data_IF_179889536687
#
_entry.id   IF_179889536687
#
_cell.length_a   1.000
_cell.length_b   1.000
_cell.length_c   1.000
_cell.angle_alpha   90.00
_cell.angle_beta   90.00
_cell.angle_gamma   90.00
#
_symmetry.space_group_name_H-M   'P 1'
#
loop_
_entity.id
_entity.type
_entity.pdbx_description
1 polymer ?
#
# COMPACT_ATOMS: atom_id res chain seq x y z
N UNK A 1 -67.88 15.08 27.67
CA UNK A 1 -66.91 15.20 29.34
C UNK A 1 -65.72 15.62 29.06
N UNK A 2 -65.57 17.29 29.07
CA UNK A 2 -64.51 18.14 28.95
C UNK A 2 -63.76 17.99 29.84
N UNK A 3 -62.07 17.85 29.87
CA UNK A 3 -61.74 17.56 31.02
C UNK A 3 -61.40 18.98 31.75
N UNK A 4 -61.17 18.73 33.05
CA UNK A 4 -61.45 19.86 33.64
C UNK A 4 -59.86 20.31 33.67
N UNK A 5 -59.98 21.84 33.62
CA UNK A 5 -58.94 23.22 33.81
C UNK A 5 -58.03 22.58 34.67
N UNK A 6 -58.37 22.23 35.89
CA UNK A 6 -57.34 21.18 36.83
C UNK A 6 -56.44 19.95 36.44
N UNK A 7 -57.38 19.26 35.16
CA UNK A 7 -57.20 17.49 34.90
C UNK A 7 -55.49 17.80 33.60
N UNK A 8 -55.73 19.51 32.96
CA UNK A 8 -55.29 19.86 31.79
C UNK A 8 -53.56 20.44 32.71
N UNK A 9 -54.35 20.95 33.96
CA UNK A 9 -52.50 22.04 34.55
C UNK A 9 -52.10 20.42 35.46
N UNK A 10 -52.78 19.30 35.94
CA UNK A 10 -51.54 18.58 36.60
C UNK A 10 -51.22 17.49 35.10
N UNK A 11 -51.37 17.34 33.91
CA UNK A 11 -51.27 16.52 33.36
C UNK A 11 -49.92 17.59 32.62
N UNK A 12 -50.01 18.86 32.31
CA UNK A 12 -49.00 19.67 31.95
C UNK A 12 -47.47 19.56 33.23
N UNK A 13 -47.87 19.80 34.48
CA UNK A 13 -46.89 19.55 35.56
C UNK A 13 -46.45 18.39 35.63
N UNK A 14 -46.98 17.10 35.26
CA UNK A 14 -46.21 16.02 35.29
C UNK A 14 -45.75 15.70 34.39
N UNK A 15 -45.84 16.24 33.19
CA UNK A 15 -45.11 16.44 32.11
C UNK A 15 -43.57 17.39 31.75
N UNK A 16 -43.85 18.59 32.54
CA UNK A 16 -42.80 19.10 32.91
C UNK A 16 -42.02 18.35 33.72
N UNK A 17 -42.43 18.10 35.08
CA UNK A 17 -41.36 17.41 35.62
C UNK A 17 -40.71 16.16 34.91
N UNK A 18 -41.25 15.42 34.14
CA UNK A 18 -40.43 14.25 33.60
C UNK A 18 -39.66 14.73 32.30
N UNK A 19 -39.70 15.88 32.15
CA UNK A 19 -38.47 16.14 31.29
C UNK A 19 -37.74 17.44 32.04
N UNK A 20 -38.04 17.76 33.03
CA UNK A 20 -37.00 18.62 33.90
C UNK A 20 -35.84 17.25 34.52
N UNK A 21 -36.57 16.14 34.97
CA UNK A 21 -36.29 14.96 35.25
C UNK A 21 -34.78 14.73 34.27
N UNK A 22 -35.74 14.16 33.11
CA UNK A 22 -34.82 13.96 32.28
C UNK A 22 -33.89 14.67 31.22
N UNK A 23 -33.72 16.21 31.82
CA UNK A 23 -32.93 17.45 31.51
C UNK A 23 -31.69 16.78 32.94
N UNK A 24 -32.41 16.79 33.93
CA UNK A 24 -31.35 16.60 35.31
C UNK A 24 -30.65 15.31 34.80
N UNK A 25 -31.34 14.34 34.48
CA UNK A 25 -30.15 12.88 34.09
C UNK A 25 -29.52 13.59 33.11
N UNK A 26 -29.86 13.88 32.55
CA UNK A 26 -28.92 14.07 31.25
C UNK A 26 -27.76 15.22 31.13
N UNK A 27 -27.65 15.85 32.61
CA UNK A 27 -26.68 16.88 33.02
C UNK A 27 -25.84 16.37 34.21
N UNK A 28 -26.37 15.40 34.91
CA UNK A 28 -25.72 14.73 35.76
C UNK A 28 -25.55 13.20 35.78
N UNK A 29 -26.11 12.89 35.05
CA UNK A 29 -25.84 11.44 34.27
C UNK A 29 -26.39 10.25 35.39
N UNK A 30 -27.18 11.05 36.73
CA UNK A 30 -27.68 10.23 37.82
C UNK A 30 -28.78 10.91 38.35
N UNK A 31 -29.77 10.62 38.52
CA UNK A 31 -30.78 11.10 39.34
C UNK A 31 -30.47 10.49 40.94
N UNK A 32 -30.46 11.37 41.96
CA UNK A 32 -30.90 10.79 42.93
C UNK A 32 -31.75 9.92 43.53
N UNK A 33 -32.12 8.94 43.81
CA UNK A 33 -33.05 8.27 44.01
C UNK A 33 -33.19 9.06 45.50
N UNK A 34 -35.26 9.18 45.67
CA UNK A 34 -35.16 9.91 47.09
C UNK A 34 -35.48 9.04 47.99
N UNK A 35 -35.20 7.63 48.02
CA UNK A 35 -34.98 6.69 49.16
C UNK A 35 -33.70 6.64 49.52
N UNK A 36 -32.68 7.57 49.24
CA UNK A 36 -31.07 7.10 49.70
C UNK A 36 -30.66 7.79 51.12
N UNK A 37 -31.79 7.51 52.52
CA UNK A 37 -31.50 7.99 53.77
C UNK A 37 -29.93 6.85 54.11
N UNK A 38 -28.88 7.10 53.79
CA UNK A 38 -27.80 6.72 54.75
C UNK A 38 -26.90 7.75 54.74
N UNK A 39 -26.64 7.88 55.89
CA UNK A 39 -25.52 8.80 56.14
C UNK A 39 -24.03 8.66 55.73
N UNK A 40 -23.50 7.55 54.86
CA UNK A 40 -22.45 7.85 54.02
C UNK A 40 -22.30 8.46 53.10
N UNK A 41 -22.21 10.13 53.02
CA UNK A 41 -21.69 10.65 51.18
C UNK A 41 -20.53 10.09 50.40
N UNK A 42 -21.36 9.15 49.48
CA UNK A 42 -20.45 9.83 48.06
C UNK A 42 -20.78 10.97 47.69
N UNK A 43 -19.69 11.35 47.98
CA UNK A 43 -19.68 13.15 47.29
C UNK A 43 -20.87 13.35 46.06
N UNK A 44 -21.46 14.15 45.89
CA UNK A 44 -22.27 14.14 44.39
C UNK A 44 -21.15 13.92 43.15
N UNK A 45 -21.29 13.56 42.55
CA UNK A 45 -19.66 13.68 41.26
C UNK A 45 -20.11 15.20 40.48
N UNK A 46 -19.77 16.27 41.40
CA UNK A 46 -19.42 17.43 40.68
C UNK A 46 -18.46 17.78 39.48
N UNK A 47 -18.49 16.52 39.04
CA UNK A 47 -17.83 17.05 37.51
C UNK A 47 -18.60 17.45 36.42
N UNK A 48 -19.28 18.86 36.95
CA UNK A 48 -20.23 19.33 35.73
C UNK A 48 -19.85 18.72 34.49
N UNK A 49 -20.77 18.61 33.45
CA UNK A 49 -20.32 17.82 31.97
C UNK A 49 -19.53 19.14 31.34
N UNK A 50 -19.68 19.96 31.54
CA UNK A 50 -18.64 20.78 31.22
C UNK A 50 -17.07 20.67 31.73
N UNK A 51 -17.00 20.08 33.21
CA UNK A 51 -15.72 19.21 32.87
C UNK A 51 -15.19 17.98 32.63
N UNK A 52 -16.27 17.19 32.14
CA UNK A 52 -16.08 15.93 31.55
C UNK A 52 -15.90 16.19 30.35
N UNK A 53 -16.52 17.02 29.74
CA UNK A 53 -16.15 17.38 28.41
C UNK A 53 -15.02 17.84 27.85
N UNK A 54 -14.53 18.84 28.88
CA UNK A 54 -13.00 19.29 28.85
C UNK A 54 -12.09 18.41 29.23
N UNK A 55 -12.64 17.08 29.86
CA UNK A 55 -11.36 16.30 29.66
C UNK A 55 -11.55 15.18 28.67
N UNK A 56 -12.64 15.22 28.11
CA UNK A 56 -13.17 13.80 26.82
C UNK A 56 -11.93 15.21 25.36
N UNK A 57 -12.31 16.35 25.56
CA UNK A 57 -11.64 17.75 24.52
C UNK A 57 -10.43 17.47 24.55
N UNK A 58 -9.77 17.53 25.55
CA UNK A 58 -8.07 17.64 26.20
C UNK A 58 -7.61 15.98 25.66
N UNK A 59 -8.72 15.37 25.78
CA UNK A 59 -8.10 13.56 25.76
C UNK A 59 -8.38 13.22 24.29
N UNK A 60 -8.84 13.25 23.57
CA UNK A 60 -8.96 13.69 22.15
C UNK A 60 -7.99 14.11 21.65
N UNK A 61 -7.49 15.82 21.60
CA UNK A 61 -6.36 16.63 21.36
C UNK A 61 -5.37 16.10 21.38
N UNK A 62 -4.84 14.91 22.71
CA UNK A 62 -3.57 14.47 22.94
C UNK A 62 -3.87 13.07 22.19
N UNK A 63 -5.06 12.70 21.34
CA UNK A 63 -5.03 11.24 21.01
C UNK A 63 -5.05 11.65 19.74
N UNK A 64 -5.16 13.08 18.89
CA UNK A 64 -4.52 13.76 17.36
C UNK A 64 -3.77 13.67 17.16
N UNK A 65 -2.77 14.68 18.42
CA UNK A 65 -1.09 14.84 18.67
C UNK A 65 -0.46 13.51 18.69
N UNK A 66 -0.94 12.64 18.75
CA UNK A 66 -0.27 10.96 19.19
C UNK A 66 -0.26 10.42 18.19
N UNK A 67 -1.65 10.53 17.13
CA UNK A 67 -1.57 9.81 16.09
C UNK A 67 -2.50 10.42 14.60
N UNK A 68 -1.29 10.55 13.65
CA UNK A 68 -1.82 11.12 12.83
C UNK A 68 -2.68 10.58 11.85
N UNK A 69 -2.89 9.50 11.88
CA UNK A 69 -4.23 8.53 10.73
C UNK A 69 -5.85 9.16 11.79
N UNK A 70 -5.68 9.51 12.72
CA UNK A 70 -6.83 10.03 13.33
C UNK A 70 -7.06 11.96 12.38
N UNK A 71 -6.11 12.27 11.72
CA UNK A 71 -6.16 13.30 11.27
C UNK A 71 -6.67 13.35 9.80
N UNK A 72 -6.31 12.41 9.43
CA UNK A 72 -6.99 11.94 7.99
C UNK A 72 -8.50 11.23 8.11
N UNK A 73 -8.69 10.69 9.23
CA UNK A 73 -9.95 10.42 9.53
C UNK A 73 -10.94 11.61 9.83
N UNK A 74 -11.09 12.46 10.13
CA UNK A 74 -11.74 13.61 10.40
C UNK A 74 -11.54 14.38 9.25
N UNK A 75 -10.22 14.76 8.56
CA UNK A 75 -10.04 14.97 7.09
C UNK A 75 -11.20 14.31 6.08
N UNK A 76 -11.12 12.98 5.78
CA UNK A 76 -12.16 12.18 5.56
C UNK A 76 -13.29 12.58 5.97
N UNK A 77 -13.48 12.56 6.97
CA UNK A 77 -15.09 13.20 7.15
C UNK A 77 -15.48 14.50 6.50
N UNK A 78 -15.00 15.51 7.00
CA UNK A 78 -15.06 16.49 6.37
C UNK A 78 -15.24 16.80 4.79
N UNK A 79 -14.77 16.24 4.26
CA UNK A 79 -14.10 15.71 2.92
C UNK A 79 -15.30 14.99 2.73
N UNK A 80 -16.10 14.09 3.30
CA UNK A 80 -17.45 13.34 2.70
C UNK A 80 -18.40 13.08 3.95
N UNK A 81 -18.77 14.67 4.05
CA UNK A 81 -20.08 14.65 5.07
C UNK A 81 -21.27 12.93 4.92
N UNK A 82 -21.36 13.01 3.55
CA UNK A 82 -22.49 12.37 3.11
C UNK A 82 -22.20 10.76 3.52
N UNK A 83 -20.83 10.45 3.50
CA UNK A 83 -20.33 8.82 4.10
C UNK A 83 -20.82 8.64 5.69
N UNK A 84 -20.93 9.80 6.55
CA UNK A 84 -20.77 9.59 7.92
C UNK A 84 -22.02 10.13 8.97
N UNK A 85 -23.23 11.00 7.83
CA UNK A 85 -24.37 11.02 7.90
C UNK A 85 -25.32 10.10 6.80
N UNK A 86 -25.63 9.36 7.16
CA UNK A 86 -26.79 9.45 6.29
C UNK A 86 -27.83 10.34 6.24
N UNK A 87 -27.60 10.93 5.37
CA UNK A 87 -28.99 12.22 5.09
C UNK A 87 -30.22 12.02 5.42
N UNK A 88 -30.71 12.19 5.70
CA UNK A 88 -32.45 12.00 6.44
C UNK A 88 -32.73 11.53 4.89
N UNK A 89 -33.18 10.35 4.59
CA UNK A 89 -33.44 10.66 2.71
C UNK A 89 -34.81 11.18 2.66
N UNK A 90 -34.06 12.47 1.80
CA UNK A 90 -35.27 13.34 1.10
C UNK A 90 -36.51 12.31 0.35
N UNK A 91 -37.12 12.68 1.12
CA UNK A 91 -38.50 11.56 0.87
C UNK A 91 -38.52 11.07 -1.14
N UNK A 92 -37.42 10.62 -1.60
CA UNK A 92 -37.23 9.67 -2.44
C UNK A 92 -38.92 9.52 -3.37
N UNK A 93 -39.71 10.72 -3.78
CA UNK A 93 -40.83 9.78 -4.34
C UNK A 93 -40.71 8.99 -5.03
N UNK A 94 -40.99 7.23 -4.16
CA UNK A 94 -40.63 5.42 -4.59
C UNK A 94 -41.26 6.14 -6.25
N UNK A 95 -40.32 5.91 -7.48
CA UNK A 95 -40.94 5.64 -8.57
C UNK A 95 -41.99 4.95 -8.95
N UNK A 96 -42.53 5.09 -9.64
CA UNK A 96 -43.78 3.84 -9.76
C UNK A 96 -43.24 2.44 -10.30
N UNK A 97 -43.33 1.41 -9.52
CA UNK A 97 -42.81 -0.08 -9.44
C UNK A 97 -42.50 -0.67 -11.56
N UNK A 98 -42.89 0.30 -11.85
CA UNK A 98 -42.52 -0.54 -13.70
C UNK A 98 -41.20 0.24 -13.85
N UNK A 99 -41.20 1.47 -13.30
CA UNK A 99 -39.53 2.35 -13.68
C UNK A 99 -38.40 1.92 -13.01
N UNK A 100 -39.19 1.55 -11.90
CA UNK A 100 -38.01 0.70 -10.82
C UNK A 100 -37.35 -0.54 -11.29
N UNK A 101 -38.40 -1.37 -12.08
CA UNK A 101 -37.45 -2.20 -12.20
C UNK A 101 -36.78 -2.42 -13.82
N UNK A 102 -37.29 -1.25 -14.00
CA UNK A 102 -36.47 -0.69 -15.44
C UNK A 102 -34.98 -0.27 -15.27
N UNK A 103 -35.29 0.72 -14.45
CA UNK A 103 -33.46 0.75 -13.56
C UNK A 103 -32.96 -0.10 -13.07
N UNK A 104 -33.39 -0.89 -12.24
CA UNK A 104 -32.70 -2.30 -11.51
C UNK A 104 -32.15 -2.61 -12.99
N UNK A 105 -33.24 -3.66 -13.99
CA UNK A 105 -32.75 -4.36 -14.99
C UNK A 105 -31.49 -3.56 -15.73
N UNK A 106 -31.49 -2.41 -16.16
CA UNK A 106 -30.08 -1.64 -16.78
C UNK A 106 -29.16 -1.60 -15.74
N UNK A 107 -29.13 -1.50 -14.38
CA UNK A 107 -28.08 -2.02 -13.53
C UNK A 107 -27.66 -2.72 -12.99
N UNK A 108 -28.40 -4.00 -13.15
CA UNK A 108 -28.47 -5.28 -12.89
C UNK A 108 -26.34 -5.91 -13.08
N UNK A 109 -25.88 -5.68 -14.58
CA UNK A 109 -24.79 -6.12 -15.17
C UNK A 109 -23.50 -5.34 -13.86
N UNK A 110 -23.74 -3.64 -13.67
CA UNK A 110 -23.06 -3.00 -12.70
C UNK A 110 -22.87 -3.71 -11.55
N UNK A 111 -24.36 -4.09 -11.07
CA UNK A 111 -23.89 -4.47 -9.67
C UNK A 111 -22.92 -6.18 -9.58
N UNK A 112 -23.49 -6.83 -11.07
CA UNK A 112 -22.96 -8.11 -10.93
C UNK A 112 -20.97 -7.79 -10.80
N UNK A 113 -20.86 -7.18 -11.83
CA UNK A 113 -19.57 -6.94 -12.09
C UNK A 113 -18.75 -5.97 -10.63
N UNK A 114 -19.64 -4.95 -9.96
CA UNK A 114 -18.98 -4.48 -8.59
C UNK A 114 -19.00 -5.46 -7.93
N UNK A 115 -20.11 -6.38 -7.95
CA UNK A 115 -19.82 -8.12 -6.60
C UNK A 115 -19.00 -8.56 -7.05
N UNK A 116 -18.16 -8.76 -8.23
CA UNK A 116 -17.56 -9.29 -8.69
C UNK A 116 -15.74 -8.78 -8.13
N UNK A 117 -15.71 -7.58 -8.29
CA UNK A 117 -14.86 -6.96 -8.01
C UNK A 117 -14.61 -6.79 -6.35
N UNK A 118 -15.00 -6.83 -5.95
CA UNK A 118 -15.60 -6.08 -4.52
C UNK A 118 -15.26 -7.89 -4.21
N UNK A 119 -16.15 -8.87 -4.32
CA UNK A 119 -15.39 -10.40 -3.43
C UNK A 119 -13.95 -10.92 -4.30
N UNK A 120 -13.44 -10.13 -5.32
CA UNK A 120 -12.08 -10.52 -5.72
C UNK A 120 -11.24 -9.57 -4.68
N UNK A 121 -11.94 -8.57 -4.03
CA UNK A 121 -11.01 -7.49 -3.07
C UNK A 121 -11.12 -8.60 -2.10
N UNK A 122 -12.12 -8.60 -1.79
CA UNK A 122 -11.98 -9.70 -0.31
C UNK A 122 -11.65 -11.21 -0.11
N UNK A 123 -11.50 -11.69 -1.60
CA UNK A 123 -10.81 -12.17 -1.02
C UNK A 123 -9.49 -12.79 -1.22
N UNK A 124 -8.38 -11.11 -1.66
CA UNK A 124 -7.44 -10.99 -1.16
C UNK A 124 -7.18 -10.07 -0.14
N UNK A 125 -7.73 -9.55 0.65
CA UNK A 125 -8.22 -9.15 2.00
C UNK A 125 -7.71 -9.78 2.88
N UNK A 126 -7.32 -11.46 3.23
CA UNK A 126 -6.63 -12.72 4.15
C UNK A 126 -5.23 -12.56 3.73
N UNK A 127 -4.88 -11.81 2.67
CA UNK A 127 -3.00 -11.57 1.84
C UNK A 127 -2.55 -10.69 2.22
N UNK A 128 -3.40 -9.23 2.42
CA UNK A 128 -3.12 -8.21 3.27
C UNK A 128 -3.88 -8.45 4.77
N UNK A 129 -4.42 -9.07 5.53
CA UNK A 129 -4.27 -9.10 6.60
C UNK A 129 -3.40 -9.83 7.77
N UNK A 130 -2.62 -10.88 7.04
CA UNK A 130 -1.56 -11.65 7.32
C UNK A 130 -0.50 -10.74 7.20
N UNK A 131 -0.30 -9.84 8.47
CA UNK A 131 0.99 -8.77 8.54
C UNK A 131 2.30 -9.57 7.98
N UNK A 132 2.38 -10.95 8.30
CA UNK A 132 3.60 -12.29 8.61
C UNK A 132 4.23 -11.87 7.25
N UNK A 133 4.22 -11.94 6.04
CA UNK A 133 4.52 -11.89 4.68
C UNK A 133 5.18 -10.74 4.70
N UNK A 134 4.40 -9.63 4.67
CA UNK A 134 4.99 -8.29 4.39
C UNK A 134 6.07 -8.10 5.76
N UNK A 135 5.80 -8.11 7.23
CA UNK A 135 7.20 -7.84 8.22
C UNK A 135 8.38 -8.61 7.80
N UNK A 136 8.11 -10.22 7.09
CA UNK A 136 9.36 -10.71 6.72
C UNK A 136 9.81 -9.93 5.55
N UNK A 137 9.09 -9.58 4.35
CA UNK A 137 10.16 -8.62 3.85
C UNK A 137 10.42 -7.28 3.71
N UNK A 138 10.12 -6.90 4.83
CA UNK A 138 10.52 -5.22 5.68
C UNK A 138 11.81 -5.98 6.27
N UNK A 139 11.66 -7.20 7.10
CA UNK A 139 13.18 -7.38 7.47
C UNK A 139 13.86 -8.00 6.80
N UNK A 140 13.69 -8.25 5.20
CA UNK A 140 14.95 -8.74 4.23
C UNK A 140 15.33 -7.86 3.80
N UNK A 141 14.53 -6.59 3.75
CA UNK A 141 15.48 -4.94 2.85
C UNK A 141 16.61 -5.02 2.83
N UNK A 142 17.29 -4.59 4.55
CA UNK A 142 18.37 -4.84 4.35
C UNK A 142 19.53 -5.63 4.40
N UNK A 143 18.88 -7.21 4.15
CA UNK A 143 19.88 -8.01 3.79
C UNK A 143 20.05 -7.78 2.14
N UNK A 144 18.69 -7.39 1.40
CA UNK A 144 18.99 -6.90 -0.13
C UNK A 144 20.02 -6.06 -0.40
N UNK A 145 19.85 -4.84 0.55
CA UNK A 145 20.45 -3.78 0.12
C UNK A 145 22.21 -4.38 0.77
N UNK A 146 22.66 -5.25 1.49
CA UNK A 146 24.02 -5.65 1.54
C UNK A 146 24.19 -6.60 0.23
N UNK A 147 23.58 -7.43 -0.18
CA UNK A 147 23.48 -8.07 -1.30
C UNK A 147 24.07 -7.35 -2.17
N UNK A 148 23.29 -5.88 -2.70
CA UNK A 148 23.42 -5.48 -3.81
C UNK A 148 24.80 -4.50 -3.76
N UNK A 149 25.14 -3.99 -2.69
CA UNK A 149 26.62 -3.50 -2.80
C UNK A 149 27.43 -4.58 -2.98
N UNK A 150 27.29 -5.54 -2.66
CA UNK A 150 28.43 -6.85 -3.07
C UNK A 150 28.45 -7.09 -4.15
N UNK A 151 27.15 -7.03 -5.30
CA UNK A 151 27.18 -7.58 -6.68
C UNK A 151 27.50 -6.53 -7.50
N UNK A 152 27.40 -5.07 -6.81
CA UNK A 152 28.16 -3.82 -7.89
C UNK A 152 29.83 -4.44 -7.48
N UNK A 153 29.87 -4.34 -6.36
CA UNK A 153 31.92 -4.86 -6.35
C UNK A 153 32.26 -6.10 -7.14
N UNK A 154 31.42 -7.27 -7.15
CA UNK A 154 31.98 -7.92 -8.02
C UNK A 154 31.51 -7.62 -9.48
N UNK A 155 30.92 -6.68 -9.76
CA UNK A 155 30.57 -6.00 -11.57
C UNK A 155 32.05 -5.58 -11.70
N UNK A 156 31.87 -4.84 -10.81
CA UNK A 156 33.39 -4.30 -11.15
C UNK A 156 34.74 -4.56 -11.18
N UNK A 157 34.63 -5.79 -10.34
CA UNK A 157 36.11 -7.12 -10.52
C UNK A 157 35.96 -7.88 -11.62
N UNK A 158 34.88 -8.08 -12.22
CA UNK A 158 34.30 -8.61 -13.64
C UNK A 158 34.67 -8.11 -14.25
N UNK A 159 34.30 -6.89 -14.36
CA UNK A 159 35.05 -5.94 -15.48
C UNK A 159 36.40 -5.57 -15.73
N UNK A 160 37.37 -5.73 -14.58
CA UNK A 160 38.82 -5.28 -14.47
C UNK A 160 39.20 -6.63 -15.24
N UNK A 161 38.76 -7.67 -14.88
CA UNK A 161 39.16 -9.29 -15.13
C UNK A 161 38.77 -9.45 -16.69
N UNK A 162 37.96 -8.73 -16.77
CA UNK A 162 37.87 -8.53 -18.54
C UNK A 162 38.53 -8.18 -19.29
N UNK A 163 39.22 -6.51 -18.74
CA UNK A 163 39.74 -5.56 -19.42
C UNK A 163 41.60 -6.37 -19.10
N UNK A 164 41.73 -6.63 -18.34
CA UNK A 164 42.96 -7.67 -18.16
C UNK A 164 43.22 -8.41 -19.02
N UNK A 165 41.91 -10.10 -19.10
CA UNK A 165 42.32 -10.84 -19.59
C UNK A 165 42.15 -10.56 -20.88
N UNK A 166 41.49 -9.11 -21.84
CA UNK A 166 41.53 -8.99 -22.79
C UNK A 166 42.52 -8.52 -23.57
N UNK A 167 43.22 -7.81 -22.75
CA UNK A 167 44.67 -7.22 -22.69
C UNK A 167 46.13 -8.30 -23.17
N UNK A 168 45.54 -9.53 -22.30
CA UNK A 168 46.14 -10.81 -22.58
C UNK A 168 46.35 -11.41 -23.54
N UNK A 169 45.15 -11.82 -24.06
CA UNK A 169 44.46 -12.26 -25.33
C UNK A 169 44.93 -11.86 -26.80
N UNK A 170 44.63 -10.05 -26.57
CA UNK A 170 45.54 -8.98 -27.25
C UNK A 170 46.86 -9.30 -27.65
N UNK A 171 47.50 -9.32 -26.84
CA UNK A 171 49.37 -9.56 -27.17
C UNK A 171 49.61 -11.12 -26.93
N UNK A 172 48.74 -12.24 -26.82
CA UNK A 172 48.99 -13.32 -27.33
C UNK A 172 48.05 -13.22 -28.98
N UNK A 173 47.30 -12.49 -29.41
CA UNK A 173 47.10 -12.63 -30.55
C UNK A 173 48.35 -12.25 -30.99
N UNK A 174 48.95 -10.98 -31.19
CA UNK A 174 49.57 -10.12 -31.91
C UNK A 174 50.97 -11.22 -31.63
N UNK A 175 51.13 -11.49 -30.89
CA UNK A 175 52.92 -12.12 -30.58
C UNK A 175 53.07 -12.84 -31.09
N UNK A 176 51.80 -14.28 -31.09
CA UNK A 176 52.01 -15.91 -31.71
C UNK A 176 51.08 -15.72 -33.02
N UNK A 177 50.01 -15.31 -32.97
CA UNK A 177 49.54 -15.63 -34.23
C UNK A 177 49.93 -14.72 -35.49
N UNK A 178 49.84 -13.26 -35.25
CA UNK A 178 50.35 -12.39 -36.42
C UNK A 178 52.61 -12.94 -36.13
N UNK A 179 52.96 -12.77 -35.02
CA UNK A 179 53.98 -12.67 -35.73
C UNK A 179 54.61 -14.49 -36.07
N UNK A 180 53.85 -15.30 -35.76
CA UNK A 180 54.01 -16.91 -36.39
C UNK A 180 53.90 -16.78 -37.45
N UNK A 181 52.75 -16.01 -38.20
CA UNK A 181 51.66 -16.30 -39.32
C UNK A 181 53.07 -15.57 -40.44
N UNK A 182 53.56 -14.66 -40.07
CA UNK A 182 54.46 -13.81 -40.72
C UNK A 182 55.58 -15.12 -40.87
N UNK A 183 56.26 -15.09 -40.18
CA UNK A 183 57.36 -16.46 -40.18
C UNK A 183 57.01 -17.57 -41.05
N UNK A 184 55.70 -17.98 -41.05
CA UNK A 184 55.54 -19.23 -41.63
C UNK A 184 54.95 -19.14 -42.82
N UNK A 185 54.50 -17.88 -43.49
CA UNK A 185 54.29 -16.91 -44.91
C UNK A 185 56.32 -16.98 -45.03
N UNK A 186 56.93 -16.58 -44.65
CA UNK A 186 58.67 -15.96 -45.05
C UNK A 186 58.93 -17.46 -45.32
N UNK A 187 58.69 -18.42 -44.35
CA UNK A 187 59.35 -19.74 -44.92
C UNK A 187 58.76 -20.45 -46.24
N UNK A 188 57.16 -20.48 -46.24
CA UNK A 188 56.90 -20.78 -47.56
C UNK A 188 57.48 -19.97 -48.74
N UNK A 189 57.23 -19.05 -48.62
CA UNK A 189 58.11 -17.78 -49.94
C UNK A 189 59.58 -18.65 -49.88
N UNK A 190 60.15 -18.89 -49.09
CA UNK A 190 61.47 -19.05 -49.44
C UNK A 190 61.59 -21.18 -49.64
N UNK A 191 60.67 -22.03 -49.27
CA UNK A 191 60.74 -23.07 -49.95
C UNK A 191 59.95 -23.00 -51.42
N UNK A 192 58.75 -22.39 -51.80
CA UNK A 192 58.06 -22.27 -52.89
C UNK A 192 59.02 -21.61 -53.44
N UNK A 193 60.08 -20.84 -53.65
CA UNK A 193 61.41 -20.03 -53.96
C UNK A 193 62.47 -21.27 -54.82
N UNK A 194 62.46 -21.76 -53.87
CA UNK A 194 63.73 -23.08 -53.78
C UNK A 194 63.13 -24.09 -54.71
N UNK A 195 61.99 -24.81 -54.49
CA UNK A 195 60.84 -26.20 -55.30
C UNK A 195 61.00 -25.15 -56.48
N UNK A 196 60.89 -23.77 -56.78
CA UNK A 196 60.57 -22.59 -58.30
C UNK A 196 61.65 -23.29 -58.74
N UNK A 197 62.90 -22.71 -58.33
CA UNK A 197 64.65 -23.45 -58.57
C UNK A 197 64.56 -24.95 -59.34
N UNK A 198 64.32 -25.72 -58.76
CA UNK A 198 64.11 -27.07 -58.92
C UNK A 198 63.28 -27.58 -60.09
N UNK A 199 62.24 -27.12 -60.07
CA UNK A 199 60.84 -27.62 -61.38
C UNK A 199 61.74 -26.81 -62.35
N UNK A 200 62.67 -25.72 -62.34
CA UNK A 200 63.10 -25.04 -63.60
C UNK A 200 64.31 -26.11 -64.33
N UNK A 201 65.28 -26.24 -62.86
CA UNK A 201 66.54 -27.22 -63.57
C UNK A 201 65.78 -28.82 -64.30
N UNK A 202 64.81 -29.35 -63.43
CA UNK A 202 64.25 -30.85 -63.67
C UNK A 202 64.16 -30.38 -64.80
N UNK A 203 63.06 -29.18 -65.66
CA UNK A 203 62.81 -29.29 -67.04
C UNK A 203 63.78 -29.04 -67.89
N UNK A 204 65.05 -28.68 -67.24
CA UNK A 204 66.10 -27.92 -68.48
C UNK A 204 66.82 -29.08 -68.34
N UNK A 205 66.59 -30.15 -67.92
CA UNK A 205 67.53 -31.61 -67.62
C UNK A 205 66.47 -32.55 -68.64
N UNK A 206 64.88 -32.62 -68.35
CA UNK A 206 64.33 -33.21 -69.48
C UNK A 206 64.61 -32.46 -71.01
N UNK A 207 64.95 -31.28 -71.12
CA UNK A 207 65.19 -30.60 -72.28
C UNK A 207 65.91 -31.10 -73.28
N UNK A 208 66.97 -31.08 -71.98
CA UNK A 208 68.47 -31.58 -72.58
C UNK A 208 69.17 -33.29 -72.89
N UNK A 209 67.53 -34.27 -72.11
CA UNK A 209 67.83 -35.57 -72.35
C UNK A 209 66.99 -36.70 -73.90
#
# INVERSE_FOLDING_TARGET
>A
MEPSLEDIAIHTLTSLESRLRRLEFLLYGSIPSPDSTSDDAPSPPQSTISRRLKKLEEGTQKLHSSHPDIVKIIWLKSRFPDLFSPSPTSETTIPPLPSQLTTLLSHAPLIHTTRSSLHSLHSLLPLLSSTSPLTHLLAASPQLSATQTTLIDQAAQVAELRRESAEVVWRWQEAFVIAQGGCWAEWEERVGGVEGWVRRGEREREEEG
#
